data_IF_195794509546
#
_entry.id   IF_195794509546
#
_cell.length_a   1.000
_cell.length_b   1.000
_cell.length_c   1.000
_cell.angle_alpha   90.00
_cell.angle_beta   90.00
_cell.angle_gamma   90.00
#
_symmetry.space_group_name_H-M   'P 1'
#
loop_
_entity.id
_entity.type
_entity.pdbx_description
1 polymer ?
#
# COMPACT_ATOMS: atom_id res chain seq x y z
N UNK A 1 22.87 1.44 14.85
CA UNK A 1 21.55 1.99 14.65
C UNK A 1 20.87 1.34 13.38
N UNK A 2 19.88 0.86 14.00
CA UNK A 2 19.40 0.53 12.26
C UNK A 2 18.56 1.33 11.76
N UNK A 3 19.07 1.53 10.57
CA UNK A 3 18.47 2.30 9.46
C UNK A 3 16.90 2.74 9.54
N UNK A 4 16.58 4.07 9.61
CA UNK A 4 15.26 4.77 10.38
C UNK A 4 14.32 5.10 8.70
N UNK A 5 15.71 5.53 7.63
CA UNK A 5 15.01 5.41 6.47
C UNK A 5 16.30 5.42 5.18
N UNK A 6 15.59 5.38 3.93
CA UNK A 6 16.33 4.68 3.15
C UNK A 6 15.96 5.91 2.04
N UNK A 7 16.93 6.75 1.14
CA UNK A 7 17.12 7.71 0.04
C UNK A 7 16.92 6.97 -1.60
N UNK A 8 15.43 7.09 -1.93
CA UNK A 8 15.11 6.56 -3.33
C UNK A 8 15.54 7.88 -4.30
N UNK A 9 15.12 9.01 -4.02
CA UNK A 9 16.09 10.34 -4.48
C UNK A 9 15.97 10.88 -3.69
N UNK A 10 16.89 12.48 -4.23
CA UNK A 10 17.13 13.54 -3.55
C UNK A 10 16.44 13.69 -1.95
N UNK A 11 14.54 13.86 -3.65
CA UNK A 11 13.55 14.60 -2.50
C UNK A 11 12.27 13.58 -2.14
N UNK A 12 13.03 11.98 -2.16
CA UNK A 12 11.92 11.21 -2.01
C UNK A 12 12.76 10.19 -1.04
N UNK A 13 12.21 9.80 0.33
CA UNK A 13 12.58 8.83 1.03
C UNK A 13 11.91 8.07 1.49
N UNK A 14 11.95 6.87 1.75
CA UNK A 14 10.99 5.81 2.42
C UNK A 14 11.44 5.52 3.48
N UNK A 15 10.05 5.78 4.46
CA UNK A 15 10.48 6.00 6.09
C UNK A 15 9.65 4.61 6.87
N UNK A 16 11.35 3.97 7.79
CA UNK A 16 10.91 3.09 8.29
C UNK A 16 10.39 3.28 10.12
N UNK A 17 8.50 3.39 9.36
CA UNK A 17 8.35 3.73 10.63
C UNK A 17 7.84 3.24 12.01
N UNK A 18 8.19 1.78 11.68
CA UNK A 18 8.36 0.66 12.64
C UNK A 18 7.13 0.27 13.23
N UNK A 19 6.17 -0.72 13.09
CA UNK A 19 4.98 -1.31 14.52
C UNK A 19 5.44 -2.23 15.13
N UNK A 20 4.86 -1.85 16.11
CA UNK A 20 5.41 -3.11 17.18
C UNK A 20 4.98 -4.61 17.14
N UNK A 21 4.59 -4.93 16.04
CA UNK A 21 4.17 -6.38 15.67
C UNK A 21 4.77 -6.86 15.02
N UNK A 22 6.06 -8.20 15.56
CA UNK A 22 6.33 -9.37 14.88
C UNK A 22 6.46 -9.26 13.69
N UNK A 23 7.46 -9.19 12.97
CA UNK A 23 7.66 -9.26 11.49
C UNK A 23 7.00 -8.74 10.43
N UNK A 24 6.13 -7.55 11.32
CA UNK A 24 5.85 -5.55 10.47
C UNK A 24 6.33 -4.66 11.04
N UNK A 25 8.05 -4.65 11.18
CA UNK A 25 8.72 -3.86 11.83
C UNK A 25 9.26 -2.88 10.31
N UNK A 26 9.12 -3.60 9.35
CA UNK A 26 9.88 -2.39 7.61
C UNK A 26 8.10 -2.93 6.69
N UNK A 27 7.48 -3.77 7.30
CA UNK A 27 6.67 -4.15 5.95
C UNK A 27 5.91 -3.23 5.45
N UNK A 28 5.54 -1.83 6.25
CA UNK A 28 4.62 -0.99 5.52
C UNK A 28 5.84 0.17 5.03
N UNK A 29 5.50 0.69 3.90
CA UNK A 29 6.32 1.88 2.94
C UNK A 29 5.76 2.82 3.14
N UNK A 30 6.10 3.65 4.58
CA UNK A 30 5.55 5.20 4.10
C UNK A 30 6.51 5.99 3.35
N UNK A 31 6.35 7.01 2.55
CA UNK A 31 7.46 7.80 1.93
C UNK A 31 7.40 9.09 2.56
N UNK A 32 8.62 9.48 2.34
CA UNK A 32 8.09 11.33 2.67
C UNK A 32 9.10 11.66 1.53
N UNK A 33 7.51 13.35 0.71
CA UNK A 33 8.24 14.03 -0.59
C UNK A 33 8.77 15.17 -0.02
N UNK A 34 9.62 15.31 0.10
CA UNK A 34 10.19 16.90 0.21
C UNK A 34 10.44 17.83 -0.34
N UNK A 35 10.06 18.84 -0.38
CA UNK A 35 10.33 20.49 -1.63
C UNK A 35 10.21 21.50 -0.78
N UNK A 36 9.28 23.00 -1.30
CA UNK A 36 9.01 23.98 0.25
C UNK A 36 7.88 23.79 0.60
N UNK A 37 7.29 22.58 0.70
CA UNK A 37 6.00 21.64 1.29
C UNK A 37 6.73 20.23 1.43
N UNK A 38 6.02 19.86 2.63
CA UNK A 38 6.25 18.26 2.16
C UNK A 38 5.12 17.71 2.62
N UNK A 39 5.33 16.38 2.17
CA UNK A 39 4.12 15.13 1.80
C UNK A 39 4.23 13.97 2.56
N UNK A 40 3.90 13.52 3.32
CA UNK A 40 3.77 11.72 3.62
C UNK A 40 2.86 10.54 2.14
N UNK A 41 2.79 9.87 2.45
CA UNK A 41 2.42 8.56 2.01
C UNK A 41 2.07 7.93 2.38
N UNK A 42 1.29 7.36 2.47
CA UNK A 42 0.74 6.03 3.65
C UNK A 42 1.48 6.38 4.79
N UNK A 43 0.67 6.86 6.02
CA UNK A 43 1.43 6.92 7.27
C UNK A 43 1.00 5.73 7.95
N UNK A 44 0.91 4.44 7.64
CA UNK A 44 0.37 3.40 7.84
C UNK A 44 -0.33 3.17 9.24
N UNK A 45 -0.63 2.22 9.53
CA UNK A 45 -1.68 1.70 11.33
C UNK A 45 -1.45 2.60 12.50
N UNK A 46 -1.99 3.21 13.07
CA UNK A 46 -2.04 3.77 14.26
C UNK A 46 -0.70 3.40 14.97
N UNK A 47 -0.60 2.27 15.45
CA UNK A 47 0.67 1.77 16.00
C UNK A 47 1.68 1.94 15.11
N UNK A 48 2.06 2.26 14.06
CA UNK A 48 3.26 3.29 13.57
C UNK A 48 3.36 4.41 13.57
N UNK A 49 2.53 5.54 13.83
CA UNK A 49 2.74 6.94 14.22
C UNK A 49 3.49 7.23 14.59
N UNK A 50 4.11 6.62 16.33
CA UNK A 50 5.14 7.48 16.97
C UNK A 50 6.11 7.17 16.46
N UNK A 51 6.92 5.61 15.54
CA UNK A 51 7.87 5.48 14.99
C UNK A 51 7.83 6.16 13.75
N UNK A 52 6.87 7.05 12.74
CA UNK A 52 6.66 7.76 11.79
C UNK A 52 7.23 8.97 12.27
N UNK A 53 6.63 9.73 13.31
CA UNK A 53 7.20 10.87 14.14
C UNK A 53 8.21 11.07 14.64
N UNK A 54 9.04 9.89 14.96
CA UNK A 54 10.71 9.83 14.67
C UNK A 54 11.17 9.99 13.51
N UNK A 55 10.83 9.48 12.85
CA UNK A 55 11.67 9.27 11.65
C UNK A 55 11.75 10.74 11.22
N UNK A 56 10.54 11.13 10.94
CA UNK A 56 10.26 12.54 10.59
C UNK A 56 11.74 13.57 11.26
N UNK A 57 12.00 13.74 12.29
CA UNK A 57 12.18 14.26 13.10
C UNK A 57 13.90 14.42 12.89
N UNK A 58 14.19 12.39 12.74
CA UNK A 58 15.49 11.83 12.25
C UNK A 58 15.97 12.30 10.16
N UNK A 59 15.31 12.56 9.99
CA UNK A 59 15.27 13.24 8.70
C UNK A 59 15.59 15.39 8.82
N UNK A 60 15.14 15.86 9.89
CA UNK A 60 15.85 16.92 10.14
C UNK A 60 14.26 18.06 9.83
N UNK A 61 13.07 17.49 9.68
CA UNK A 61 12.02 17.78 9.86
C UNK A 61 11.52 17.67 11.23
N UNK A 62 10.68 18.89 11.26
CA UNK A 62 9.29 18.71 12.65
C UNK A 62 7.87 18.28 11.90
N UNK A 63 7.34 17.94 13.00
CA UNK A 63 6.07 17.73 12.41
C UNK A 63 4.99 18.23 11.82
N UNK A 64 5.41 19.54 12.10
CA UNK A 64 4.47 20.63 11.74
C UNK A 64 4.74 21.18 10.40
N UNK A 65 6.11 20.66 9.80
CA UNK A 65 6.35 20.71 8.50
C UNK A 65 6.04 20.08 7.31
N UNK A 66 5.15 18.65 7.86
CA UNK A 66 4.10 18.40 6.99
C UNK A 66 3.03 18.89 6.42
N UNK A 67 3.18 19.43 5.32
CA UNK A 67 1.51 19.74 4.74
C UNK A 67 0.60 18.76 4.31
N UNK A 68 0.62 17.69 3.79
CA UNK A 68 -0.11 16.78 3.30
C UNK A 68 0.28 15.28 3.90
N UNK A 69 -0.96 14.61 4.08
CA UNK A 69 -0.68 12.77 3.95
C UNK A 69 -1.54 12.56 2.81
N UNK A 70 -0.82 12.07 1.89
CA UNK A 70 -1.78 11.62 0.91
C UNK A 70 -2.09 9.93 1.26
N UNK A 71 -2.72 9.45 1.22
CA UNK A 71 -3.54 8.18 1.42
C UNK A 71 -3.37 7.42 -0.36
N UNK A 72 -3.34 6.19 -0.60
CA UNK A 72 -2.91 5.60 -1.64
C UNK A 72 -4.73 5.09 -2.05
N UNK A 73 -4.90 4.33 -0.39
CA UNK A 73 -5.98 3.87 -0.61
C UNK A 73 -6.46 3.71 1.04
N UNK A 74 -7.89 2.95 1.63
CA UNK A 74 -7.79 3.35 3.20
C UNK A 74 -8.31 2.28 3.57
N UNK A 75 -7.30 1.07 3.43
CA UNK A 75 -6.82 0.07 3.99
C UNK A 75 -5.87 -0.09 5.52
N UNK A 76 -6.62 -0.56 6.51
CA UNK A 76 -5.87 -0.08 7.88
C UNK A 76 -4.50 -0.17 7.92
N UNK A 77 -3.86 -0.69 7.26
CA UNK A 77 -2.45 -1.09 7.04
C UNK A 77 -2.06 0.67 6.66
N UNK A 78 -2.53 0.94 5.94
CA UNK A 78 -1.87 2.49 4.86
C UNK A 78 -2.67 3.81 5.54
N UNK A 79 -3.90 3.67 5.83
CA UNK A 79 -4.80 4.80 6.74
C UNK A 79 -5.10 5.01 8.13
N UNK A 80 -4.60 3.76 8.60
CA UNK A 80 -5.77 3.62 10.16
C UNK A 80 -5.19 4.39 10.66
N UNK A 81 -3.49 4.98 10.50
CA UNK A 81 -2.73 5.84 11.57
C UNK A 81 -3.56 7.40 11.46
N UNK A 82 -4.17 7.64 9.87
CA UNK A 82 -4.31 9.02 9.21
C UNK A 82 -4.61 9.85 10.73
N UNK A 83 -6.18 9.73 11.73
CA UNK A 83 -6.27 10.50 12.69
C UNK A 83 -5.52 11.04 13.61
N UNK A 84 -4.86 9.87 14.47
CA UNK A 84 -3.70 9.96 15.32
C UNK A 84 -2.43 10.77 14.71
N UNK A 85 -2.08 10.81 13.62
CA UNK A 85 -1.00 11.33 13.00
C UNK A 85 -1.47 12.83 12.23
N UNK A 86 -2.87 13.05 12.18
CA UNK A 86 -3.01 14.64 11.94
C UNK A 86 -3.14 15.18 13.41
N UNK A 87 -2.93 14.61 14.31
CA UNK A 87 -3.36 15.25 16.02
C UNK A 87 -1.98 15.46 16.07
N UNK A 88 -0.51 15.01 15.28
CA UNK A 88 0.92 15.63 15.72
C UNK A 88 0.76 16.01 14.81
N UNK A 89 0.56 15.96 13.38
CA UNK A 89 1.46 16.74 11.87
C UNK A 89 0.16 17.96 11.91
N UNK A 90 -0.04 18.78 12.57
CA UNK A 90 -1.55 20.21 13.14
C UNK A 90 -1.25 20.43 11.74
N UNK A 91 -0.53 20.94 10.51
CA UNK A 91 -0.44 21.58 9.58
C UNK A 91 -1.00 20.82 8.73
N UNK A 92 -0.92 19.53 8.21
CA UNK A 92 -1.55 18.47 7.44
C UNK A 92 -2.75 18.44 7.19
N UNK A 93 -2.91 18.54 5.52
CA UNK A 93 -3.94 18.11 5.34
C UNK A 93 -4.04 16.87 4.14
N UNK A 94 -5.14 16.09 4.54
CA UNK A 94 -5.20 14.55 3.70
C UNK A 94 -5.93 14.59 2.68
N UNK A 95 -5.41 13.89 1.60
CA UNK A 95 -5.24 13.57 0.07
C UNK A 95 -5.53 12.41 -0.11
N UNK A 96 -7.13 12.18 -0.20
CA UNK A 96 -7.95 10.87 -0.33
C UNK A 96 -8.71 10.82 -1.50
N UNK A 97 -8.50 9.26 -1.91
CA UNK A 97 -9.84 9.09 -3.39
C UNK A 97 -11.23 9.21 -2.40
N UNK A 98 -12.47 10.17 -3.63
CA UNK A 98 -13.76 10.67 -2.93
C UNK A 98 -14.49 9.56 -2.41
N UNK A 99 -13.90 8.33 -2.43
CA UNK A 99 -14.76 6.89 -1.71
C UNK A 99 -14.61 6.72 -0.16
N UNK A 100 -13.20 7.07 -0.01
CA UNK A 100 -12.55 7.08 1.36
C UNK A 100 -13.12 8.32 2.17
N UNK A 101 -13.53 9.27 1.53
CA UNK A 101 -13.89 10.49 2.55
C UNK A 101 -14.29 9.88 3.48
N UNK A 102 -15.87 9.78 3.56
CA UNK A 102 -16.83 9.33 4.12
C UNK A 102 -16.19 8.34 5.32
N UNK A 103 -15.32 7.45 5.38
CA UNK A 103 -14.48 6.20 6.10
C UNK A 103 -13.58 6.30 6.65
N UNK A 104 -12.95 8.16 6.46
CA UNK A 104 -11.80 8.69 7.22
C UNK A 104 -13.10 9.43 8.14
N UNK A 105 -13.76 9.98 8.16
CA UNK A 105 -15.03 11.27 8.95
C UNK A 105 -15.67 10.19 9.78
N UNK A 106 -15.89 8.97 9.65
CA UNK A 106 -16.38 7.74 10.58
C UNK A 106 -16.06 6.51 10.03
N UNK A 107 -15.02 6.04 10.79
CA UNK A 107 -14.06 4.67 11.03
C UNK A 107 -15.13 3.57 10.77
N UNK A 108 -15.92 3.50 11.37
CA UNK A 108 -17.15 2.26 12.11
C UNK A 108 -16.47 1.06 10.82
N UNK A 109 -17.14 1.43 9.52
CA UNK A 109 -17.48 0.56 8.85
C UNK A 109 -16.20 -0.02 8.15
N UNK A 110 -15.21 1.08 8.30
CA UNK A 110 -13.54 0.32 7.34
C UNK A 110 -13.42 -0.23 9.17
N UNK A 111 -13.28 -0.22 9.99
CA UNK A 111 -12.96 -1.36 11.85
C UNK A 111 -13.49 -2.22 11.58
N UNK A 112 -15.03 -2.34 11.31
CA UNK A 112 -16.24 -3.44 11.00
C UNK A 112 -15.26 -4.68 9.86
N UNK A 113 -15.18 -3.67 8.78
CA UNK A 113 -14.30 -4.38 7.25
C UNK A 113 -12.96 -4.61 7.47
N UNK A 114 -12.30 -3.97 8.17
CA UNK A 114 -10.86 -4.95 8.27
C UNK A 114 -10.75 -5.96 9.26
N UNK A 115 -11.84 -6.14 10.43
CA UNK A 115 -11.85 -7.37 11.78
C UNK A 115 -12.75 -8.14 10.39
N UNK A 116 -13.19 -8.39 9.32
CA UNK A 116 -13.52 -9.23 9.36
C UNK A 116 -12.49 -9.78 7.94
N UNK A 117 -11.82 -9.22 7.64
CA UNK A 117 -10.43 -10.09 6.74
C UNK A 117 -9.84 -9.88 7.07
N UNK A 118 -8.75 -9.30 8.69
CA UNK A 118 -8.08 -9.26 8.91
C UNK A 118 -7.99 -9.99 10.38
N UNK A 119 -8.91 -10.04 10.93
CA UNK A 119 -9.21 -10.57 12.62
C UNK A 119 -8.37 -9.99 13.39
N UNK A 120 -7.79 -10.77 14.30
CA UNK A 120 -7.23 -10.35 15.58
C UNK A 120 -6.13 -9.13 15.35
N UNK A 121 -5.43 -9.14 14.12
CA UNK A 121 -4.38 -8.21 13.14
C UNK A 121 -5.03 -6.73 13.53
N UNK A 122 -6.27 -6.43 13.64
CA UNK A 122 -6.72 -5.18 13.84
C UNK A 122 -6.52 -4.56 14.91
N UNK A 123 -6.54 -5.54 15.97
CA UNK A 123 -6.29 -5.16 17.41
C UNK A 123 -4.74 -4.32 17.94
N UNK A 124 -3.81 -5.03 16.79
CA UNK A 124 -2.53 -5.12 16.40
C UNK A 124 -1.82 -3.51 16.24
N UNK A 125 -3.05 -3.37 15.09
CA UNK A 125 -2.66 -2.09 14.22
C UNK A 125 -2.88 -0.97 15.02
N UNK A 126 -4.34 -0.98 16.03
CA UNK A 126 -4.89 -0.47 17.07
C UNK A 126 -6.22 0.40 16.43
N UNK A 127 -6.80 1.28 17.19
CA UNK A 127 -8.37 1.43 16.79
C UNK A 127 -7.98 2.85 15.76
N UNK A 128 -8.68 3.15 14.61
CA UNK A 128 -8.95 4.33 14.03
C UNK A 128 -9.24 5.21 14.53
N UNK A 129 -8.72 6.36 14.53
CA UNK A 129 -9.41 8.03 14.68
C UNK A 129 -9.56 8.72 13.80
N UNK A 130 -11.08 9.35 13.75
CA UNK A 130 -11.67 10.05 12.80
C UNK A 130 -11.06 11.06 12.46
N UNK A 131 -11.37 11.73 11.00
CA UNK A 131 -10.51 12.94 10.66
C UNK A 131 -11.61 13.87 10.42
N UNK A 132 -11.03 15.02 10.90
CA UNK A 132 -12.23 16.22 10.87
C UNK A 132 -12.29 16.31 9.50
N UNK A 133 -13.25 16.72 9.16
CA UNK A 133 -13.68 16.41 7.37
C UNK A 133 -13.31 18.07 6.39
N UNK A 134 -12.85 18.58 7.59
CA UNK A 134 -12.01 20.43 6.95
C UNK A 134 -10.53 19.91 6.45
N UNK A 135 -10.55 18.78 7.32
CA UNK A 135 -8.85 18.30 7.20
C UNK A 135 -8.62 18.05 5.82
N UNK A 136 -10.05 16.99 5.16
CA UNK A 136 -9.87 16.29 3.91
C UNK A 136 -10.00 16.87 2.40
N UNK A 137 -9.18 16.86 1.72
CA UNK A 137 -9.05 17.07 0.57
C UNK A 137 -9.10 15.92 -0.59
N UNK A 138 -9.94 15.97 -1.36
CA UNK A 138 -10.53 14.66 -2.43
C UNK A 138 -9.48 14.91 -3.52
N UNK A 139 -8.72 13.62 -4.08
CA UNK A 139 -8.00 13.63 -4.82
C UNK A 139 -8.44 13.01 -6.04
N UNK A 140 -8.46 13.63 -7.10
CA UNK A 140 -9.59 13.27 -8.84
C UNK A 140 -8.38 12.66 -9.87
N UNK A 141 -8.20 12.35 -10.36
CA UNK A 141 -7.62 11.64 -11.38
C UNK A 141 -7.12 13.22 -12.27
N UNK A 142 -5.76 13.16 -12.10
CA UNK A 142 -4.99 14.12 -12.74
C UNK A 142 -4.54 15.10 -11.59
N UNK A 143 -5.59 15.44 -10.42
CA UNK A 143 -5.21 16.35 -9.59
C UNK A 143 -3.31 16.43 -9.07
N UNK A 144 -3.10 17.37 -9.22
CA UNK A 144 -1.35 18.08 -8.91
C UNK A 144 -1.12 18.64 -7.66
N UNK A 145 -0.59 17.77 -6.98
CA UNK A 145 -0.21 18.45 -5.29
C UNK A 145 1.17 18.99 -5.34
N UNK A 146 1.43 20.40 -5.52
CA UNK A 146 2.40 21.35 -5.75
C UNK A 146 3.03 21.40 -4.38
N UNK A 147 4.59 20.65 -4.39
CA UNK A 147 5.07 21.02 -3.41
C UNK A 147 6.37 21.68 -3.51
N UNK A 148 6.15 22.94 -4.62
CA UNK A 148 7.09 23.53 -4.87
C UNK A 148 8.48 22.64 -5.97
N UNK A 149 9.24 22.44 -6.05
CA UNK A 149 10.12 21.79 -6.56
C UNK A 149 9.64 20.34 -7.12
N UNK A 150 8.90 19.59 -6.28
CA UNK A 150 7.92 18.48 -6.53
C UNK A 150 6.62 18.26 -7.24
N UNK A 151 6.13 17.91 -8.25
CA UNK A 151 4.83 17.91 -8.26
C UNK A 151 4.21 16.52 -8.02
N UNK A 152 3.33 16.56 -7.57
CA UNK A 152 2.33 14.78 -6.93
C UNK A 152 1.28 14.69 -7.74
N UNK A 153 1.37 14.33 -9.14
CA UNK A 153 -0.53 13.68 -10.28
C UNK A 153 -1.20 12.89 -9.39
N UNK A 154 -2.04 13.16 -8.98
CA UNK A 154 -2.61 11.63 -8.94
C UNK A 154 -3.67 10.98 -9.80
N UNK A 155 -3.17 9.78 -9.48
CA UNK A 155 -3.82 8.52 -10.92
C UNK A 155 -4.94 8.00 -9.95
N UNK A 156 -6.14 8.23 -10.80
CA UNK A 156 -7.36 6.79 -9.91
C UNK A 156 -6.54 4.95 -10.30
N UNK A 157 -6.63 4.10 -9.66
CA UNK A 157 -5.90 3.07 -10.13
C UNK A 157 -6.77 1.98 -8.59
N UNK A 158 -8.08 2.06 -9.52
CA UNK A 158 -9.01 0.80 -8.30
C UNK A 158 -8.79 -0.35 -9.34
N UNK A 159 -9.50 -1.24 -8.44
CA UNK A 159 -8.82 -2.47 -8.87
C UNK A 159 -8.49 -3.59 -7.39
N UNK A 160 -7.74 -3.18 -6.65
CA UNK A 160 -7.10 -3.86 -5.15
C UNK A 160 -8.35 -3.41 -4.55
N UNK A 161 -8.29 -2.12 -4.76
CA UNK A 161 -9.79 -1.35 -4.16
C UNK A 161 -10.38 -0.56 -5.31
N UNK A 162 -11.77 -0.42 -4.44
CA UNK A 162 -12.54 0.57 -4.77
C UNK A 162 -12.05 2.25 -4.81
N UNK A 163 -10.97 2.62 -3.86
CA UNK A 163 -11.15 3.89 -3.52
C UNK A 163 -9.13 4.18 -3.52
N UNK A 164 -8.78 2.96 -4.29
CA UNK A 164 -7.11 2.98 -4.43
C UNK A 164 -7.00 4.34 -5.51
N UNK A 165 -5.83 4.99 -5.36
CA UNK A 165 -5.00 5.62 -6.04
C UNK A 165 -3.45 5.44 -5.89
N UNK A 166 -2.73 6.07 -7.35
CA UNK A 166 -1.41 5.64 -7.35
C UNK A 166 -0.92 7.27 -7.07
N UNK A 167 0.64 7.44 -7.03
CA UNK A 167 1.07 9.27 -6.92
C UNK A 167 2.11 8.92 -7.68
N UNK A 168 2.15 9.71 -9.00
CA UNK A 168 3.47 9.67 -9.96
C UNK A 168 4.10 10.79 -10.22
N UNK A 169 5.27 11.56 -9.23
CA UNK A 169 6.33 12.36 -9.47
C UNK A 169 7.12 11.98 -11.20
N UNK A 170 6.46 13.52 -11.70
CA UNK A 170 6.89 13.43 -13.48
C UNK A 170 8.81 13.89 -13.30
N UNK A 171 9.28 14.50 -12.66
CA UNK A 171 10.15 14.95 -13.19
C UNK A 171 11.36 13.97 -13.25
N UNK A 172 11.32 13.02 -11.63
CA UNK A 172 12.01 11.97 -11.22
C UNK A 172 11.61 10.33 -12.32
N UNK A 173 10.59 10.40 -12.63
CA UNK A 173 9.66 9.27 -13.02
C UNK A 173 9.47 8.43 -11.49
N UNK A 174 8.97 9.05 -10.45
CA UNK A 174 8.70 8.16 -9.35
C UNK A 174 7.34 8.10 -9.13
N UNK A 175 7.10 6.25 -9.11
CA UNK A 175 5.44 5.94 -8.86
C UNK A 175 5.45 5.18 -7.85
N UNK A 176 4.47 5.67 -7.11
CA UNK A 176 4.14 5.31 -5.68
C UNK A 176 2.48 4.21 -6.02
N UNK A 177 3.49 2.86 -6.64
CA UNK A 177 2.07 2.37 -6.91
C UNK A 177 1.11 2.46 -5.43
N UNK A 178 0.87 1.90 -4.18
CA UNK A 178 0.66 1.26 -3.23
C UNK A 178 0.25 0.06 -3.60
N UNK A 179 -0.96 -0.52 -3.24
CA UNK A 179 -0.75 -1.84 -4.10
C UNK A 179 -1.70 -2.42 -4.85
N UNK A 180 -1.45 -1.51 -6.05
CA UNK A 180 -1.83 -1.86 -7.74
C UNK A 180 -1.14 -2.27 -7.94
N UNK A 181 0.12 -2.31 -8.38
CA UNK A 181 1.39 -3.53 -8.78
C UNK A 181 1.97 -4.75 -7.83
N UNK A 182 0.84 -4.76 -6.28
CA UNK A 182 1.70 -5.85 -5.97
C UNK A 182 2.47 -5.33 -4.60
N UNK A 183 3.66 -6.24 -4.00
CA UNK A 183 4.39 -6.12 -3.56
C UNK A 183 5.83 -6.71 -4.30
N UNK A 184 6.50 -6.16 -4.24
CA UNK A 184 8.15 -6.80 -4.53
C UNK A 184 9.27 -6.83 -3.21
N UNK A 185 9.95 -7.75 -3.17
CA UNK A 185 10.80 -8.20 -2.01
C UNK A 185 11.90 -8.94 -2.18
N UNK A 186 12.97 -9.56 -1.66
CA UNK A 186 13.58 -9.91 -2.02
C UNK A 186 13.88 -11.07 -3.71
N UNK A 187 13.40 -10.08 -4.41
CA UNK A 187 13.19 -10.25 -5.92
C UNK A 187 11.99 -11.48 -6.12
N UNK A 188 11.29 -11.41 -5.38
CA UNK A 188 10.06 -12.15 -5.14
C UNK A 188 8.86 -11.14 -5.39
N UNK A 189 7.96 -10.95 -6.71
CA UNK A 189 6.81 -10.39 -6.47
C UNK A 189 5.47 -11.18 -6.02
N UNK A 190 4.50 -10.90 -5.18
CA UNK A 190 3.79 -11.20 -4.89
C UNK A 190 2.70 -10.23 -4.97
N UNK A 191 1.18 -10.95 -5.16
CA UNK A 191 -0.25 -10.47 -5.40
C UNK A 191 -0.58 -9.67 -4.49
N UNK A 192 -1.74 -8.61 -4.26
CA UNK A 192 -2.20 -7.60 -3.29
C UNK A 192 -3.39 -7.56 -3.84
N UNK A 193 -4.28 -8.59 -4.03
CA UNK A 193 -6.08 -9.28 -4.36
C UNK A 193 -6.92 -9.36 -3.63
N UNK A 194 -7.47 -8.89 -2.40
CA UNK A 194 -7.58 -9.06 -1.68
C UNK A 194 -9.57 -8.82 -2.21
N UNK A 195 -10.53 -9.44 -1.53
CA UNK A 195 -11.84 -9.57 -2.09
C UNK A 195 -12.45 -8.17 -0.96
N UNK A 196 -13.35 -7.63 -2.14
CA UNK A 196 -14.08 -7.62 -3.53
C UNK A 196 -12.83 -7.27 -4.77
N UNK A 197 -12.33 -8.16 -5.38
CA UNK A 197 -11.12 -7.79 -6.26
C UNK A 197 -11.96 -7.36 -7.14
N UNK A 198 -10.89 -6.42 -8.59
CA UNK A 198 -11.91 -6.79 -9.51
C UNK A 198 -10.55 -6.54 -10.84
N UNK A 199 -10.64 -7.55 -11.64
CA UNK A 199 -9.69 -8.18 -12.59
C UNK A 199 -9.42 -6.61 -13.93
N UNK A 200 -10.58 -6.61 -14.26
CA UNK A 200 -10.29 -5.69 -15.35
C UNK A 200 -10.13 -4.50 -15.01
N UNK A 201 -10.80 -3.85 -13.68
CA UNK A 201 -10.22 -2.48 -13.13
C UNK A 201 -8.60 -2.41 -12.66
N UNK A 202 -8.04 -3.49 -12.61
CA UNK A 202 -6.92 -3.76 -12.27
C UNK A 202 -5.97 -3.34 -13.39
N UNK A 203 -6.43 -3.89 -14.62
CA UNK A 203 -5.30 -4.53 -15.75
C UNK A 203 -5.67 -2.58 -16.23
N UNK A 204 -7.08 -2.17 -16.64
CA UNK A 204 -7.14 -0.79 -16.95
C UNK A 204 -5.52 0.59 -16.25
N UNK A 205 -5.95 0.00 -14.87
CA UNK A 205 -5.02 0.30 -13.90
C UNK A 205 -3.45 0.04 -13.71
N UNK A 206 -3.34 -0.72 -14.27
CA UNK A 206 -2.10 -1.22 -14.70
C UNK A 206 -1.30 -0.81 -16.12
N UNK A 207 -2.16 -0.34 -17.33
CA UNK A 207 -2.21 0.40 -18.50
C UNK A 207 -2.29 1.95 -18.32
N UNK A 208 -2.81 2.58 -17.04
CA UNK A 208 -2.54 3.71 -17.15
C UNK A 208 -1.62 4.17 -16.00
N UNK A 209 -0.77 3.44 -15.49
CA UNK A 209 0.29 3.67 -14.66
C UNK A 209 1.53 3.40 -15.46
N UNK A 210 1.34 2.65 -16.15
CA UNK A 210 2.76 1.97 -17.53
C UNK A 210 2.63 2.99 -18.23
N UNK A 211 1.54 4.13 -18.97
CA UNK A 211 1.69 4.78 -19.51
C UNK A 211 2.50 6.40 -19.34
N UNK A 212 2.07 6.38 -17.78
CA UNK A 212 3.06 7.31 -17.16
C UNK A 212 4.90 7.07 -17.39
N UNK A 213 5.38 6.09 -18.12
CA UNK A 213 6.66 5.57 -18.12
C UNK A 213 7.57 5.75 -16.85
N UNK A 214 7.07 5.06 -15.66
CA UNK A 214 7.82 5.40 -14.37
C UNK A 214 9.52 4.87 -14.56
N UNK A 215 10.28 5.48 -13.89
CA UNK A 215 11.51 4.97 -13.69
C UNK A 215 11.78 3.83 -12.71
N UNK A 216 11.32 4.34 -11.39
CA UNK A 216 11.08 4.17 -10.39
C UNK A 216 9.55 3.72 -10.05
N UNK A 217 9.16 2.39 -8.41
CA UNK A 217 8.31 2.11 -8.42
C UNK A 217 8.71 2.36 -6.75
N UNK A 218 7.93 2.89 -6.23
CA UNK A 218 7.19 2.53 -4.53
C UNK A 218 6.26 1.92 -3.97
N UNK A 219 6.91 1.06 -3.69
CA UNK A 219 5.31 -0.28 -3.26
C UNK A 219 4.65 0.46 -1.85
N UNK A 220 3.55 -0.14 -1.52
CA UNK A 220 2.82 0.38 -0.44
C UNK A 220 3.56 -0.79 0.83
N UNK A 221 4.43 -1.39 0.44
CA UNK A 221 5.03 -2.41 1.21
C UNK A 221 6.02 -2.97 0.84
N UNK A 222 7.70 -2.56 2.07
CA UNK A 222 8.34 -3.21 1.10
C UNK A 222 9.67 -2.62 0.68
N UNK A 223 9.24 -1.03 -0.14
CA UNK A 223 10.11 -0.28 -0.68
C UNK A 223 10.16 0.18 -1.83
N UNK A 224 11.00 1.05 -2.46
CA UNK A 224 11.13 1.45 -3.75
C UNK A 224 11.81 0.86 -4.80
N UNK A 225 12.31 0.46 -6.18
CA UNK A 225 12.92 -0.18 -7.04
C UNK A 225 13.02 0.46 -8.68
N UNK A 226 13.98 0.41 -8.81
CA UNK A 226 13.80 0.51 -10.25
C UNK A 226 13.45 -0.26 -11.32
N UNK A 227 13.55 0.27 -12.68
CA UNK A 227 12.67 -0.54 -13.77
C UNK A 227 11.50 -1.22 -13.38
N UNK A 228 10.64 -0.03 -13.58
CA UNK A 228 9.34 -0.14 -13.02
C UNK A 228 8.70 -0.36 -13.62
N UNK A 229 8.82 -0.44 -15.43
CA UNK A 229 7.62 -0.62 -16.22
C UNK A 229 7.94 -2.15 -16.37
N UNK A 230 9.25 -2.53 -16.16
CA UNK A 230 9.34 -4.52 -16.55
C UNK A 230 8.44 -4.66 -14.96
N UNK A 231 8.49 -4.36 -13.80
CA UNK A 231 8.01 -4.67 -12.47
C UNK A 231 6.80 -4.76 -13.07
N UNK A 232 5.61 -3.90 -13.44
CA UNK A 232 4.27 -3.74 -13.92
C UNK A 232 4.17 -4.55 -14.80
N UNK A 233 4.73 -5.03 -15.47
CA UNK A 233 4.38 -6.31 -16.80
C UNK A 233 4.56 -7.35 -16.11
N UNK A 234 5.84 -7.70 -15.25
CA UNK A 234 5.44 -8.78 -14.22
C UNK A 234 4.69 -9.27 -13.74
N UNK A 235 4.32 -7.91 -12.57
CA UNK A 235 3.05 -8.43 -12.25
C UNK A 235 1.45 -8.67 -13.10
N UNK A 236 1.60 -7.81 -14.05
CA UNK A 236 0.26 -8.11 -14.79
C UNK A 236 0.40 -9.35 -15.39
N UNK A 237 1.52 -10.40 -15.84
CA UNK A 237 1.78 -11.72 -16.23
C UNK A 237 1.96 -12.35 -15.07
N UNK A 238 2.18 -12.07 -14.34
CA UNK A 238 1.81 -13.27 -12.39
C UNK A 238 0.11 -13.45 -11.98
N UNK A 239 -0.28 -11.70 -12.11
CA UNK A 239 -2.06 -11.65 -12.25
C UNK A 239 -2.85 -12.13 -12.98
N UNK A 240 -2.15 -12.30 -14.55
CA UNK A 240 -3.27 -13.33 -15.04
C UNK A 240 -3.18 -14.36 -15.23
N UNK A 241 -2.04 -15.23 -14.89
CA UNK A 241 -1.69 -16.61 -14.72
C UNK A 241 -1.90 -17.08 -13.08
N UNK A 242 -2.34 -16.11 -12.48
CA UNK A 242 -2.57 -16.60 -11.03
C UNK A 242 -4.27 -16.73 -10.95
N UNK A 243 -4.48 -15.62 -11.95
CA UNK A 243 -5.92 -15.65 -11.70
C UNK A 243 -7.07 -16.88 -12.50
N UNK A 244 -6.16 -16.93 -13.82
CA UNK A 244 -7.04 -18.43 -14.70
C UNK A 244 -6.84 -19.54 -13.79
N UNK A 245 -5.65 -19.54 -13.10
CA UNK A 245 -5.39 -20.67 -12.48
C UNK A 245 -6.49 -21.10 -10.97
N UNK A 246 -6.63 -20.01 -10.35
CA UNK A 246 -7.28 -19.82 -9.32
C UNK A 246 -9.00 -20.17 -9.79
N UNK A 247 -9.71 -19.59 -10.61
CA UNK A 247 -10.62 -19.36 -11.48
C UNK A 247 -10.94 -20.93 -12.04
N UNK A 248 -10.24 -21.64 -11.92
CA UNK A 248 -10.08 -23.39 -12.26
C UNK A 248 -10.18 -23.82 -11.31
N UNK A 249 -9.45 -23.53 -10.10
CA UNK A 249 -9.71 -24.66 -8.91
C UNK A 249 -11.12 -24.44 -8.09
N UNK A 250 -11.37 -22.69 -8.30
CA UNK A 250 -12.87 -22.36 -7.84
C UNK A 250 -14.10 -23.30 -8.08
N UNK A 251 -13.87 -23.07 -9.48
CA UNK A 251 -14.97 -23.85 -10.30
C UNK A 251 -14.83 -25.62 -9.83
N UNK A 252 -13.79 -26.28 -9.62
CA UNK A 252 -13.58 -27.72 -8.82
C UNK A 252 -13.89 -27.73 -7.83
N UNK A 253 -14.19 -26.62 -6.84
CA UNK A 253 -15.02 -26.92 -5.51
C UNK A 253 -13.71 -26.51 -4.29
N UNK A 254 -11.99 -26.31 -4.81
CA UNK A 254 -11.43 -27.05 -3.67
C UNK A 254 -11.27 -24.92 -2.77
N UNK A 255 -10.89 -25.69 -1.82
CA UNK A 255 -10.71 -24.32 -0.58
C UNK A 255 -9.85 -23.71 -0.98
N UNK A 256 -9.88 -22.14 -0.44
CA UNK A 256 -8.86 -21.16 -0.70
C UNK A 256 -7.30 -21.51 0.23
N UNK A 257 -7.32 -22.38 1.19
CA UNK A 257 -6.22 -22.66 1.60
C UNK A 257 -5.39 -23.76 0.78
N UNK A 258 -6.32 -24.72 0.35
CA UNK A 258 -5.59 -25.78 -0.87
C UNK A 258 -5.46 -25.11 -1.95
N UNK A 259 -6.00 -24.05 -2.20
CA UNK A 259 -4.85 -23.42 -3.60
C UNK A 259 -3.61 -22.44 -3.46
N UNK A 260 -3.91 -21.89 -2.08
CA UNK A 260 -2.29 -21.06 -1.72
C UNK A 260 -1.44 -22.83 -1.14
N UNK A 261 -1.78 -23.11 -0.58
CA UNK A 261 -0.80 -24.81 -0.71
C UNK A 261 0.23 -24.72 -2.03
N UNK A 262 -1.23 -25.28 -2.78
CA UNK A 262 -0.97 -25.56 -4.40
C UNK A 262 0.01 -24.60 -5.24
N UNK A 263 -0.04 -23.15 -4.88
CA UNK A 263 0.87 -22.08 -5.12
C UNK A 263 1.96 -21.71 -4.78
N UNK A 264 2.23 -22.33 -3.20
CA UNK A 264 3.33 -22.40 -2.84
C UNK A 264 4.46 -23.35 -2.98
N UNK A 265 3.80 -24.28 -3.56
CA UNK A 265 4.69 -26.09 -4.31
C UNK A 265 4.96 -25.63 -5.40
N UNK A 266 3.76 -25.25 -6.32
CA UNK A 266 3.95 -25.09 -7.43
C UNK A 266 4.90 -23.97 -7.73
N UNK A 267 5.04 -23.08 -7.46
CA UNK A 267 5.75 -21.77 -7.83
C UNK A 267 7.20 -21.80 -6.98
N UNK A 268 8.46 -22.15 -7.84
CA UNK A 268 9.94 -22.20 -7.23
C UNK A 268 10.34 -21.46 -6.05
N UNK A 269 9.87 -19.77 -6.80
CA UNK A 269 10.53 -18.93 -5.79
C UNK A 269 9.67 -18.68 -4.62
N UNK A 270 8.60 -18.81 -4.63
CA UNK A 270 7.63 -18.77 -3.54
C UNK A 270 7.46 -19.40 -3.16
N UNK A 271 8.04 -21.05 -2.98
CA UNK A 271 8.47 -22.19 -2.18
C UNK A 271 9.52 -22.03 -1.49
N UNK A 272 11.02 -21.43 -2.57
CA UNK A 272 11.95 -21.08 -1.90
C UNK A 272 11.89 -20.05 -0.46
N UNK A 273 11.24 -18.88 -0.48
CA UNK A 273 10.93 -17.45 -0.22
C UNK A 273 10.17 -18.24 0.86
N UNK A 274 8.85 -18.87 0.89
CA UNK A 274 8.31 -19.40 2.59
C UNK A 274 9.23 -20.09 3.30
N UNK A 275 9.94 -21.18 2.65
CA UNK A 275 11.44 -21.70 3.48
C UNK A 275 12.13 -21.37 4.12
N UNK A 276 12.53 -19.82 3.93
CA UNK A 276 13.74 -19.11 4.59
C UNK A 276 12.76 -18.31 5.49
N UNK A 277 11.14 -18.05 5.84
CA UNK A 277 10.41 -17.32 6.79
C UNK A 277 10.72 -17.62 7.98
N UNK A 278 10.93 -17.30 8.95
CA UNK A 278 10.76 -17.36 10.45
C UNK A 278 9.45 -17.62 10.57
N UNK A 279 8.65 -17.97 11.89
CA UNK A 279 7.31 -18.41 11.60
C UNK A 279 6.64 -17.36 12.21
N UNK A 280 6.96 -16.13 12.83
CA UNK A 280 5.64 -14.77 12.31
C UNK A 280 6.09 -14.18 10.93
N UNK A 281 6.65 -14.26 10.27
CA UNK A 281 6.68 -13.64 8.74
C UNK A 281 5.79 -14.68 7.93
N UNK A 282 6.32 -15.79 8.23
CA UNK A 282 5.76 -16.68 7.53
C UNK A 282 3.72 -16.56 7.88
N UNK A 283 3.85 -16.61 8.88
CA UNK A 283 2.14 -16.20 9.18
C UNK A 283 1.45 -15.08 8.31
N UNK A 284 2.29 -13.88 8.81
CA UNK A 284 1.87 -12.80 7.93
C UNK A 284 1.66 -13.13 6.52
N UNK A 285 2.74 -13.65 5.95
CA UNK A 285 2.99 -13.99 3.95
C UNK A 285 1.87 -14.93 3.59
N UNK A 286 1.27 -15.79 4.47
CA UNK A 286 0.57 -17.24 4.04
C UNK A 286 -1.02 -16.25 4.35
N UNK A 287 -0.98 -15.54 5.34
CA UNK A 287 -2.39 -14.93 5.43
C UNK A 287 -2.85 -13.79 4.30
N UNK A 288 -1.65 -13.20 3.70
CA UNK A 288 -1.98 -12.77 2.73
C UNK A 288 -2.19 -12.85 1.39
N UNK A 289 -1.07 -14.11 1.56
CA UNK A 289 -1.51 -15.03 0.26
C UNK A 289 -2.93 -15.85 -0.15
N UNK A 290 -3.40 -15.93 1.38
CA UNK A 290 -4.29 -16.41 1.54
C UNK A 290 -6.04 -15.59 1.43
N UNK A 291 -5.63 -14.08 1.25
CA UNK A 291 -6.61 -13.23 0.98
C UNK A 291 -6.26 -12.51 -0.26
N UNK A 292 -5.30 -12.74 -1.03
CA UNK A 292 -5.46 -12.42 -2.49
C UNK A 292 -5.91 -13.65 -3.14
N UNK A 293 -5.29 -15.29 -2.94
CA UNK A 293 -6.15 -16.24 -3.53
C UNK A 293 -7.62 -15.93 -3.38
N UNK A 294 -7.89 -15.48 -2.17
CA UNK A 294 -9.66 -15.42 -1.49
C UNK A 294 -10.38 -14.58 -3.03
N UNK A 295 -9.80 -13.30 -3.10
CA UNK A 295 -9.90 -12.40 -4.28
C UNK A 295 -10.11 -12.57 -5.61
N UNK A 296 -9.07 -13.65 -5.77
CA UNK A 296 -8.89 -13.84 -7.28
C UNK A 296 -9.95 -15.05 -7.72
N UNK A 297 -10.09 -15.61 -6.72
CA UNK A 297 -11.36 -16.91 -6.50
C UNK A 297 -13.08 -16.68 -6.29
N UNK A 298 -12.92 -15.94 -6.14
CA UNK A 298 -14.38 -14.96 -5.80
C UNK A 298 -14.26 -13.50 -6.75
N UNK A 299 -13.60 -13.23 -7.57
CA UNK A 299 -13.87 -12.22 -8.66
C UNK A 299 -14.86 -12.34 -9.83
N UNK A 300 -15.46 -11.34 -10.03
CA UNK A 300 -16.40 -11.29 -11.06
C UNK A 300 -15.54 -11.11 -12.19
N UNK A 301 -15.77 -12.01 -13.14
CA UNK A 301 -15.14 -11.41 -14.71
C UNK A 301 -14.93 -9.88 -15.26
#
# INVERSE_FOLDING_TARGET
MPELFEEITSNVKLLYSSTPIPAYEKYIGSYLCSGEKNAIIDPGPKTAIPGLVRVIKEVGLQPEQIDYVILTHIHIDHAGGTGTALNLLKNAQVVVHQRGVKHLIDPAALTKGSIDTLGELVSKYGEIEPVQADRIVTGEDGTTIDLGILKLQIVLTPGHAAHHLSVFEPAQGVLFSGDTAGIFHNGLLRLTTPPPFRLRETLESLDKITALNPKIICYGHLGGYGDAKNRINEFRKLLLRWYDYAQTRAKQGQSFTGVVDEFINKEPELNVYFATLDKDARKRDYSQLTNSVTGLMTANA
#
